data_IF_567030699821
#
_entry.id   IF_567030699821
#
_cell.length_a   1.000
_cell.length_b   1.000
_cell.length_c   1.000
_cell.angle_alpha   90.00
_cell.angle_beta   90.00
_cell.angle_gamma   90.00
#
_symmetry.space_group_name_H-M   'P 1'
#
loop_
_entity.id
_entity.type
_entity.pdbx_description
1 polymer ?
#
# COMPACT_ATOMS: atom_id res chain seq x y z
N UNK A 1 11.22 -11.78 -8.65
CA UNK A 1 11.12 -12.14 -9.94
C UNK A 1 9.89 -10.86 -10.17
N UNK A 2 8.51 -11.79 -9.55
CA UNK A 2 7.44 -10.67 -9.50
C UNK A 2 7.67 -9.33 -9.33
N UNK A 3 8.70 -8.41 -8.27
CA UNK A 3 8.69 -7.30 -8.17
C UNK A 3 9.14 -6.75 -9.35
N UNK A 4 10.43 -7.27 -10.28
CA UNK A 4 11.22 -6.50 -11.34
C UNK A 4 10.33 -6.94 -12.50
N UNK A 5 9.46 -7.85 -12.77
CA UNK A 5 8.37 -7.68 -13.87
C UNK A 5 7.33 -7.01 -13.14
N UNK A 6 6.58 -6.34 -12.26
CA UNK A 6 5.87 -5.58 -12.08
C UNK A 6 5.85 -3.99 -12.27
N UNK A 7 7.12 -4.00 -12.01
CA UNK A 7 7.73 -2.00 -11.95
C UNK A 7 8.53 -2.31 -12.97
N UNK A 8 8.59 -3.18 -14.18
CA UNK A 8 9.11 -2.73 -15.23
C UNK A 8 7.87 -2.42 -16.59
N UNK A 9 6.29 -3.00 -16.08
CA UNK A 9 5.53 -3.22 -16.75
C UNK A 9 4.91 -1.52 -15.77
N UNK A 10 5.24 -1.58 -14.69
CA UNK A 10 4.80 -0.06 -14.31
C UNK A 10 5.36 1.14 -14.93
N UNK A 11 6.58 0.70 -15.22
CA UNK A 11 7.45 2.56 -16.18
C UNK A 11 6.92 2.17 -17.57
N UNK A 12 6.44 0.92 -18.16
CA UNK A 12 5.96 1.04 -19.33
C UNK A 12 4.92 2.51 -19.02
N UNK A 13 4.04 1.69 -18.57
CA UNK A 13 2.82 2.74 -18.83
C UNK A 13 3.06 4.30 -18.20
N UNK A 14 3.93 4.64 -17.63
CA UNK A 14 4.39 6.42 -17.71
C UNK A 14 4.92 6.59 -19.19
N UNK A 15 4.67 5.91 -19.89
CA UNK A 15 5.53 6.59 -21.50
C UNK A 15 3.93 6.49 -22.68
N UNK A 16 3.00 5.44 -22.09
CA UNK A 16 1.78 5.65 -22.34
C UNK A 16 0.98 7.51 -22.56
N UNK A 17 0.75 7.67 -23.80
CA UNK A 17 0.06 8.78 -23.83
C UNK A 17 -1.51 8.38 -23.15
N UNK A 18 -2.04 9.82 -22.38
CA UNK A 18 -3.52 9.63 -21.77
C UNK A 18 -3.80 10.93 -22.10
N UNK A 19 -5.18 11.33 -22.15
CA UNK A 19 -5.60 12.55 -22.00
C UNK A 19 -5.25 13.51 -20.80
N UNK A 20 -5.18 14.43 -21.18
CA UNK A 20 -4.58 15.46 -19.67
C UNK A 20 -5.76 15.39 -18.37
N UNK A 21 -7.33 15.32 -18.65
CA UNK A 21 -7.92 15.03 -17.63
C UNK A 21 -7.64 14.16 -16.52
N UNK A 22 -6.94 13.15 -17.21
CA UNK A 22 -6.71 11.53 -16.50
C UNK A 22 -5.34 11.36 -15.93
N UNK A 23 -4.59 12.75 -16.26
CA UNK A 23 -2.68 12.61 -15.71
C UNK A 23 -2.17 12.14 -14.66
N UNK A 24 -3.54 12.44 -13.67
CA UNK A 24 -3.20 11.73 -11.82
C UNK A 24 -3.12 10.59 -12.06
N UNK A 25 -3.48 9.34 -12.79
CA UNK A 25 -3.58 8.13 -13.29
C UNK A 25 -1.85 8.18 -13.29
N UNK A 26 -1.47 8.95 -13.94
CA UNK A 26 0.35 8.29 -14.37
C UNK A 26 0.54 8.90 -13.32
N UNK A 27 0.89 10.16 -12.29
CA UNK A 27 1.22 10.36 -10.99
C UNK A 27 1.11 9.07 -10.16
N UNK A 28 -0.26 8.15 -10.18
CA UNK A 28 0.16 7.48 -9.03
C UNK A 28 0.64 6.10 -9.60
N UNK A 29 0.60 5.80 -10.87
CA UNK A 29 1.35 4.79 -11.68
C UNK A 29 3.07 5.23 -11.04
N UNK A 30 2.97 6.26 -11.30
CA UNK A 30 4.78 6.20 -10.75
C UNK A 30 5.18 6.28 -9.74
N UNK A 31 4.28 6.74 -8.65
CA UNK A 31 4.34 6.72 -6.86
C UNK A 31 4.53 4.72 -7.09
N UNK A 32 3.34 4.23 -7.57
CA UNK A 32 3.55 2.76 -7.05
C UNK A 32 4.84 2.15 -8.08
N UNK A 33 5.23 2.71 -8.68
CA UNK A 33 6.65 2.22 -9.83
C UNK A 33 7.94 2.34 -8.78
N UNK A 34 7.75 3.32 -8.17
CA UNK A 34 8.71 3.70 -6.74
C UNK A 34 8.59 2.97 -5.67
N UNK A 35 7.20 2.73 -4.82
CA UNK A 35 6.94 1.54 -3.93
C UNK A 35 7.77 0.58 -4.40
N UNK A 36 7.28 0.18 -5.75
CA UNK A 36 7.68 -1.90 -5.65
C UNK A 36 9.14 -1.35 -6.05
N UNK A 37 10.02 -0.70 -6.50
CA UNK A 37 11.67 -0.22 -6.47
C UNK A 37 11.84 -0.67 -5.14
N UNK A 38 11.93 0.39 -4.19
CA UNK A 38 11.63 0.70 -2.82
C UNK A 38 11.49 -1.08 -2.39
N UNK A 39 10.22 -1.55 -2.38
CA UNK A 39 9.78 -2.94 -2.47
C UNK A 39 11.16 -4.32 -2.65
N UNK A 40 11.82 -3.97 -3.84
CA UNK A 40 12.33 -4.88 -4.51
C UNK A 40 13.54 -5.01 -3.98
N UNK A 41 14.05 -3.85 -3.45
CA UNK A 41 15.20 -3.23 -2.61
C UNK A 41 15.15 -4.34 -1.33
N UNK A 42 14.56 -4.13 -0.58
CA UNK A 42 14.04 -4.22 0.49
C UNK A 42 13.76 -5.91 0.67
N UNK A 43 13.15 -6.53 -0.31
CA UNK A 43 13.25 -7.65 -0.82
C UNK A 43 14.70 -8.49 -0.70
N UNK A 44 15.38 -7.98 -1.54
CA UNK A 44 17.03 -8.30 -1.44
C UNK A 44 17.83 -8.55 -0.59
N UNK A 45 17.54 -7.00 0.47
CA UNK A 45 17.79 -7.03 1.82
C UNK A 45 17.12 -8.18 2.31
N UNK A 46 16.04 -8.51 2.93
CA UNK A 46 15.42 -9.12 3.47
C UNK A 46 16.08 -10.87 3.17
N UNK A 47 16.35 -11.45 1.82
CA UNK A 47 16.82 -12.15 1.27
C UNK A 47 18.14 -13.05 2.18
N UNK A 48 19.12 -11.87 2.21
CA UNK A 48 20.14 -11.75 2.61
C UNK A 48 20.00 -11.94 4.58
N UNK A 49 18.75 -12.24 4.79
CA UNK A 49 18.40 -12.49 6.60
C UNK A 49 17.90 -14.11 6.24
N UNK A 50 18.08 -14.67 5.37
CA UNK A 50 17.28 -16.17 5.45
C UNK A 50 18.05 -17.08 6.46
N UNK A 51 19.57 -16.62 6.68
CA UNK A 51 20.29 -17.41 7.71
C UNK A 51 20.16 -17.14 9.09
N UNK A 52 19.41 -16.06 9.37
CA UNK A 52 18.91 -15.21 10.43
C UNK A 52 17.52 -15.21 10.19
N UNK A 53 16.25 -15.89 10.71
CA UNK A 53 14.51 -15.52 10.00
C UNK A 53 14.55 -14.15 11.23
N UNK A 54 14.90 -14.28 12.70
CA UNK A 54 14.69 -12.98 13.42
C UNK A 54 15.15 -11.43 13.06
N UNK A 55 16.06 -11.47 11.85
CA UNK A 55 16.54 -10.35 11.29
C UNK A 55 15.19 -9.91 10.46
N UNK A 56 14.35 -10.54 9.51
CA UNK A 56 13.31 -10.83 8.82
C UNK A 56 12.38 -9.60 9.30
N UNK A 57 12.13 -9.62 10.31
CA UNK A 57 10.74 -8.83 10.75
C UNK A 57 11.00 -7.50 11.20
N UNK A 58 12.39 -7.19 11.65
CA UNK A 58 12.86 -5.62 11.23
C UNK A 58 12.79 -5.20 10.20
N UNK A 59 13.10 -5.93 8.93
CA UNK A 59 13.43 -5.37 8.05
C UNK A 59 12.00 -4.99 7.05
N UNK A 60 11.35 -6.11 7.23
CA UNK A 60 10.53 -5.96 6.68
C UNK A 60 9.08 -4.39 7.79
N UNK A 61 8.73 -4.68 8.44
CA UNK A 61 9.02 -3.07 9.17
C UNK A 61 9.61 -1.81 8.84
N UNK A 62 10.61 -2.06 8.55
CA UNK A 62 11.16 -0.54 7.90
C UNK A 62 10.57 -0.46 6.15
N UNK A 63 10.70 -1.16 5.62
CA UNK A 63 9.96 -0.80 4.13
C UNK A 63 8.42 -0.57 4.14
N UNK A 64 8.18 -1.52 5.29
CA UNK A 64 6.34 -1.07 5.22
C UNK A 64 6.02 0.14 5.98
N UNK A 65 7.17 0.32 7.09
CA UNK A 65 6.73 2.61 7.57
C UNK A 65 7.18 3.12 6.12
N UNK A 66 7.83 2.55 5.09
CA UNK A 66 7.80 3.84 3.73
C UNK A 66 6.70 3.44 2.87
N UNK A 67 6.61 2.03 2.47
CA UNK A 67 5.70 2.19 1.64
C UNK A 67 4.18 2.00 1.87
N UNK A 68 3.77 1.54 2.86
CA UNK A 68 2.17 1.44 3.25
C UNK A 68 1.70 2.90 3.38
N UNK A 69 2.12 4.05 4.16
CA UNK A 69 1.34 5.17 4.13
C UNK A 69 1.13 5.72 2.84
N UNK A 70 2.39 5.52 1.56
CA UNK A 70 2.29 5.83 0.27
C UNK A 70 1.42 5.19 -0.19
N UNK A 71 1.16 3.72 -0.10
CA UNK A 71 0.02 3.28 -1.12
C UNK A 71 -1.31 3.40 -0.41
N UNK A 72 -1.54 3.87 0.72
CA UNK A 72 -2.96 4.50 1.14
C UNK A 72 -3.07 5.52 0.71
N UNK A 73 -2.34 6.76 0.55
CA UNK A 73 -1.97 7.92 -0.17
C UNK A 73 -2.53 7.93 -1.33
N UNK A 74 -2.03 6.75 -2.26
CA UNK A 74 -2.48 6.87 -3.97
C UNK A 74 -4.04 6.14 -3.84
N UNK A 75 -3.81 5.27 -2.56
CA UNK A 75 -5.41 4.57 -3.12
C UNK A 75 -6.51 5.85 -2.65
N UNK A 76 -6.99 6.63 -2.09
CA UNK A 76 -7.31 7.30 -1.39
C UNK A 76 -7.27 8.60 -2.70
N UNK A 77 -6.21 8.81 -3.63
CA UNK A 77 -6.41 9.44 -4.80
C UNK A 77 -6.89 9.05 -5.62
N UNK A 78 -6.64 7.55 -6.09
CA UNK A 78 -7.27 6.75 -7.20
C UNK A 78 -9.37 6.65 -7.00
N UNK A 79 -9.65 7.02 -5.54
CA UNK A 79 -10.82 6.87 -5.03
C UNK A 79 -11.46 7.84 -5.41
N UNK A 80 -11.03 9.06 -5.31
CA UNK A 80 -11.11 10.93 -5.47
C UNK A 80 -11.40 10.66 -6.72
N UNK A 81 -10.62 10.12 -8.07
CA UNK A 81 -10.19 10.46 -9.21
C UNK A 81 -11.91 10.00 -9.95
N UNK A 82 -12.09 8.28 -9.21
CA UNK A 82 -13.00 7.71 -10.23
C UNK A 82 -14.60 8.41 -9.15
N UNK A 83 -14.56 9.12 -7.93
CA UNK A 83 -15.61 10.29 -7.99
C UNK A 83 -16.05 11.41 -9.00
N UNK A 84 -14.75 12.09 -9.54
CA UNK A 84 -15.04 12.72 -10.45
C UNK A 84 -14.06 12.66 -11.82
N UNK A 85 -14.10 11.89 -12.93
CA UNK A 85 -13.03 11.67 -13.55
C UNK A 85 -13.03 13.02 -14.65
N UNK A 86 -14.25 14.12 -14.82
CA UNK A 86 -14.25 14.72 -15.17
C UNK A 86 -13.21 16.30 -14.82
N UNK A 87 -13.05 16.28 -14.06
CA UNK A 87 -12.72 17.38 -13.20
C UNK A 87 -10.58 16.87 -12.98
N UNK A 88 -9.44 17.24 -14.10
CA UNK A 88 -8.13 17.20 -13.62
C UNK A 88 -7.90 17.61 -12.14
N UNK A 89 -6.97 16.89 -11.57
CA UNK A 89 -6.17 17.56 -10.68
C UNK A 89 -4.92 16.68 -10.10
N UNK A 90 -3.80 16.94 -9.69
CA UNK A 90 -2.64 16.71 -9.26
C UNK A 90 -2.63 15.72 -8.45
N UNK A 91 -1.57 14.93 -7.83
CA UNK A 91 -1.84 14.33 -6.46
C UNK A 91 -1.08 15.36 -5.06
N UNK A 92 -0.48 16.37 -5.66
CA UNK A 92 -0.11 17.50 -4.87
C UNK A 92 -1.19 17.98 -4.44
N UNK A 93 -2.18 18.46 -5.28
CA UNK A 93 -3.20 19.14 -5.11
C UNK A 93 -4.17 18.40 -4.35
N UNK A 94 -4.64 17.08 -4.25
CA UNK A 94 -5.25 16.58 -3.90
C UNK A 94 -5.03 16.41 -2.05
N UNK A 95 -3.30 16.69 -2.05
CA UNK A 95 -2.70 16.89 -0.82
C UNK A 95 -2.96 18.00 0.05
N UNK A 96 -2.97 18.76 -0.63
CA UNK A 96 -2.65 20.31 -0.22
C UNK A 96 -4.17 20.43 0.66
N UNK A 97 -5.53 20.19 -0.38
CA UNK A 97 -7.03 20.04 -0.19
C UNK A 97 -7.20 18.95 0.81
N UNK A 98 -6.77 17.99 0.91
CA UNK A 98 -7.04 16.84 2.17
C UNK A 98 -5.79 16.55 3.08
N UNK A 99 -5.12 17.66 3.43
CA UNK A 99 -4.49 17.30 4.13
C UNK A 99 -4.33 16.78 5.63
N UNK A 100 -5.14 16.98 6.27
CA UNK A 100 -5.30 16.85 7.53
C UNK A 100 -5.51 15.04 7.52
N UNK A 101 -6.69 14.80 6.92
CA UNK A 101 -6.86 13.27 6.48
C UNK A 101 -5.36 12.44 6.00
N UNK A 102 -4.56 12.84 4.74
CA UNK A 102 -3.15 12.24 4.92
C UNK A 102 -2.23 12.13 5.98
N UNK A 103 -2.32 13.11 6.60
CA UNK A 103 -1.26 13.57 7.83
C UNK A 103 -2.03 12.31 9.33
N UNK A 104 -3.70 12.51 9.06
CA UNK A 104 -3.91 11.32 9.70
C UNK A 104 -3.57 10.01 9.30
N UNK A 105 -3.68 9.62 8.06
CA UNK A 105 -3.31 8.48 8.09
C UNK A 105 -2.14 7.74 8.07
N UNK A 106 -1.04 8.75 7.88
CA UNK A 106 0.23 8.68 8.36
C UNK A 106 0.94 8.37 9.42
N UNK A 107 -0.33 8.71 10.20
CA UNK A 107 -0.19 8.62 11.79
C UNK A 107 -0.26 7.50 12.48
N UNK A 108 -1.81 7.41 11.43
CA UNK A 108 -2.22 5.99 12.17
C UNK A 108 -2.01 4.37 11.96
N UNK A 109 -1.60 4.91 10.68
CA UNK A 109 -0.92 3.52 9.91
C UNK A 109 0.72 3.57 10.11
N UNK A 110 1.33 4.65 10.87
CA UNK A 110 2.41 4.51 11.33
C UNK A 110 2.79 3.93 13.02
N UNK A 111 1.72 4.42 13.72
CA UNK A 111 1.31 3.56 14.83
C UNK A 111 0.87 2.05 14.56
N UNK A 112 -0.05 1.97 13.74
CA UNK A 112 -0.28 0.33 13.59
C UNK A 112 1.27 -0.57 13.49
N UNK A 113 1.83 0.07 12.38
CA UNK A 113 3.10 -0.74 12.48
C UNK A 113 4.18 -0.60 13.32
N UNK A 114 3.79 0.43 14.26
CA UNK A 114 4.94 0.47 15.42
C UNK A 114 4.95 -0.65 16.78
N UNK A 115 3.49 -0.92 17.01
CA UNK A 115 2.69 -1.84 17.55
C UNK A 115 2.72 -3.07 17.35
N UNK A 116 2.60 -3.40 15.89
CA UNK A 116 2.64 -4.66 15.47
C UNK A 116 4.32 -5.17 15.42
N UNK A 117 5.24 -3.97 15.22
CA UNK A 117 6.41 -4.23 15.60
C UNK A 117 6.77 -4.67 16.77
N UNK A 118 5.94 -3.78 17.63
CA UNK A 118 6.87 -3.95 19.30
C UNK A 118 6.43 -5.32 19.45
N UNK A 119 5.07 -6.27 19.13
CA UNK A 119 4.26 -7.04 19.64
C UNK A 119 5.38 -8.64 19.02
N UNK A 120 5.88 -8.24 17.25
CA UNK A 120 6.63 -9.49 17.14
C UNK A 120 7.83 -9.47 17.33
N UNK A 121 8.49 -8.62 17.77
CA UNK A 121 9.91 -8.70 18.53
C UNK A 121 9.80 -8.76 19.64
N UNK A 122 8.48 -8.79 20.35
CA UNK A 122 8.51 -9.43 21.81
C UNK A 122 9.12 -8.33 22.94
N UNK A 123 8.74 -7.05 22.55
CA UNK A 123 9.35 -5.83 22.91
C UNK A 123 7.77 -5.74 24.04
N UNK A 124 6.79 -5.83 23.29
CA UNK A 124 5.75 -6.09 24.05
C UNK A 124 4.64 -7.20 24.08
N UNK A 125 3.79 -7.91 24.89
CA UNK A 125 3.56 -9.38 24.58
C UNK A 125 2.35 -8.50 23.37
N UNK A 126 2.43 -9.68 22.29
CA UNK A 126 1.83 -9.65 20.72
C UNK A 126 0.07 -9.74 21.47
N UNK A 127 -0.29 -10.10 22.46
CA UNK A 127 -1.64 -10.18 22.93
C UNK A 127 -1.87 -8.66 22.81
N UNK A 128 -1.06 -7.59 23.11
CA UNK A 128 -1.15 -6.10 23.58
C UNK A 128 -1.12 -5.63 22.46
N UNK A 129 0.32 -5.36 21.91
CA UNK A 129 0.87 -4.87 20.38
C UNK A 129 -0.17 -5.42 19.46
N UNK A 130 -0.47 -6.06 18.65
CA UNK A 130 -1.60 -6.67 17.95
C UNK A 130 -2.83 -6.10 17.98
N UNK A 131 -3.64 -6.13 19.18
CA UNK A 131 -4.70 -5.75 19.03
C UNK A 131 -4.63 -4.26 19.00
N UNK A 132 -3.84 -3.56 19.57
CA UNK A 132 -3.38 -1.99 19.86
C UNK A 132 -3.28 -2.00 18.13
N UNK A 133 -2.76 -2.42 17.31
CA UNK A 133 -1.92 -2.05 15.91
C UNK A 133 -3.04 -2.35 15.39
N UNK A 134 -4.67 -3.20 15.41
CA UNK A 134 -5.39 -3.21 14.84
C UNK A 134 -6.56 -2.09 15.18
N UNK A 135 -6.57 -1.47 16.32
CA UNK A 135 -7.29 -0.43 16.97
C UNK A 135 -7.10 1.20 16.06
N UNK A 136 -5.37 0.94 15.33
CA UNK A 136 -4.50 1.82 14.27
C UNK A 136 -4.91 1.83 13.04
N UNK A 137 -5.23 0.63 12.76
CA UNK A 137 -5.79 -0.09 11.22
C UNK A 137 -7.04 0.74 11.06
N UNK A 138 -8.09 0.60 12.15
CA UNK A 138 -8.97 0.64 11.83
C UNK A 138 -9.28 2.20 11.66
N UNK A 139 -8.75 3.05 12.56
CA UNK A 139 -8.51 4.80 12.32
C UNK A 139 -8.07 4.78 11.25
N UNK A 140 -7.12 4.38 10.67
CA UNK A 140 -6.45 4.78 9.29
C UNK A 140 -7.48 4.47 8.40
N UNK A 141 -8.77 3.12 8.63
CA UNK A 141 -9.29 2.74 7.67
C UNK A 141 -10.48 3.34 7.53
N UNK A 142 -10.90 4.20 8.54
CA UNK A 142 -12.04 4.88 8.50
C UNK A 142 -11.75 6.23 7.78
N UNK A 143 -10.85 6.37 8.24
CA UNK A 143 -10.35 7.59 7.02
C UNK A 143 -10.38 7.20 5.38
N UNK A 144 -10.17 6.67 5.37
CA UNK A 144 -9.99 5.69 3.91
C UNK A 144 -10.97 5.78 2.95
N UNK A 145 -12.53 5.03 4.12
CA UNK A 145 -13.53 5.19 3.85
C UNK A 145 -14.08 6.25 3.43
N UNK A 146 -14.24 7.24 3.95
CA UNK A 146 -15.04 8.13 3.13
C UNK A 146 -14.42 8.61 2.30
N UNK A 147 -13.22 7.88 1.27
CA UNK A 147 -13.61 8.23 0.13
C UNK A 147 -13.92 7.11 -1.20
N UNK A 148 -13.86 5.82 -0.20
CA UNK A 148 -14.19 4.94 -0.84
C UNK A 148 -15.90 4.61 -0.96
N UNK A 149 -16.81 5.05 -0.47
CA UNK A 149 -18.25 5.01 -0.12
C UNK A 149 -18.29 5.43 -1.10
N UNK A 150 -17.86 6.63 -1.76
CA UNK A 150 -18.47 7.48 -2.96
C UNK A 150 -18.53 6.91 -4.27
N UNK A 151 -18.16 5.76 -4.22
CA UNK A 151 -18.01 4.88 -5.87
C UNK A 151 -18.26 3.47 -5.91
N UNK A 152 -18.56 2.87 -6.57
CA UNK A 152 -18.47 1.08 -6.38
C UNK A 152 -17.31 0.86 -6.27
N UNK A 153 -16.37 1.33 -7.12
CA UNK A 153 -14.70 1.12 -6.93
C UNK A 153 -14.32 0.97 -6.47
N UNK A 154 -14.58 2.39 -5.62
CA UNK A 154 -13.80 2.61 -3.97
C UNK A 154 -14.27 1.77 -3.15
N UNK A 155 -15.68 0.78 -2.95
CA UNK A 155 -16.12 0.59 -2.29
C UNK A 155 -15.23 -1.29 -1.99
N UNK A 156 -15.28 -1.55 -3.60
CA UNK A 156 -14.71 -2.89 -3.57
C UNK A 156 -13.18 -3.01 -3.31
N UNK A 157 -12.67 -1.52 -3.76
CA UNK A 157 -11.14 -1.79 -3.75
C UNK A 157 -10.85 -1.25 -2.07
N UNK A 158 -11.67 -0.56 -1.73
CA UNK A 158 -11.56 -0.31 0.23
C UNK A 158 -12.03 -2.08 1.16
N UNK A 159 -12.86 -2.78 0.45
CA UNK A 159 -13.28 -4.31 0.83
C UNK A 159 -11.80 -5.04 0.45
N UNK A 160 -11.29 -5.37 -0.55
CA UNK A 160 -10.18 -6.01 -0.76
C UNK A 160 -9.20 -5.50 0.13
N UNK A 161 -8.29 -4.10 -0.09
CA UNK A 161 -7.62 -4.04 1.10
C UNK A 161 -7.80 -3.84 2.39
N UNK A 162 -8.96 -4.13 3.37
CA UNK A 162 -9.38 -4.30 4.62
C UNK A 162 -8.78 -6.23 4.99
N UNK A 163 -9.68 -6.66 4.10
CA UNK A 163 -9.17 -7.54 3.79
C UNK A 163 -7.43 -8.21 3.74
N UNK A 164 -7.26 -8.00 2.93
CA UNK A 164 -5.57 -7.99 2.69
C UNK A 164 -4.72 -7.69 3.68
N UNK A 165 -5.16 -6.74 4.18
CA UNK A 165 -4.00 -5.94 5.72
C UNK A 165 -4.39 -6.39 7.03
N UNK A 166 -5.85 -6.64 6.91
CA UNK A 166 -6.24 -7.19 8.04
C UNK A 166 -5.49 -8.66 8.19
N UNK A 167 -5.16 -9.56 6.87
CA UNK A 167 -4.79 -10.74 7.21
C UNK A 167 -3.11 -11.08 7.38
N UNK A 168 -2.49 -9.44 7.12
CA UNK A 168 -1.03 -9.57 7.73
C UNK A 168 -1.05 -9.01 9.38
N UNK A 169 -1.87 -8.69 9.77
CA UNK A 169 -2.14 -9.06 11.35
C UNK A 169 -2.09 -10.27 12.12
N UNK A 170 -3.11 -10.75 11.04
CA UNK A 170 -3.66 -12.31 11.49
C UNK A 170 -2.10 -13.14 11.29
N UNK A 171 -1.32 -12.87 10.06
CA UNK A 171 0.08 -13.46 10.21
C UNK A 171 0.88 -13.37 11.22
N UNK A 172 0.88 -12.18 11.46
CA UNK A 172 1.79 -11.92 12.69
C UNK A 172 2.01 -12.77 13.86
N UNK A 173 0.58 -13.80 14.15
CA UNK A 173 0.24 -14.41 15.07
C UNK A 173 1.10 -15.81 15.05
N UNK A 174 1.26 -16.18 13.54
CA UNK A 174 1.58 -17.28 13.00
C UNK A 174 3.07 -17.56 13.61
N UNK A 175 3.53 -18.97 13.50
CA UNK A 175 5.09 -19.10 13.86
C UNK A 175 6.30 -18.51 12.45
N UNK A 176 7.56 -18.27 12.53
CA UNK A 176 8.04 -17.63 11.84
C UNK A 176 8.43 -17.87 10.29
N UNK A 177 7.76 -19.18 9.76
CA UNK A 177 8.13 -19.83 8.75
C UNK A 177 6.84 -19.23 8.01
N UNK A 178 6.14 -19.51 8.78
CA UNK A 178 4.53 -19.75 7.91
C UNK A 178 4.07 -17.88 7.90
N UNK A 179 4.30 -17.34 9.03
CA UNK A 179 4.54 -15.86 8.86
C UNK A 179 5.46 -15.19 7.45
N UNK A 180 6.43 -15.79 7.29
CA UNK A 180 7.10 -15.10 6.01
C UNK A 180 6.56 -15.77 5.14
N UNK A 181 6.19 -16.87 4.93
CA UNK A 181 5.66 -17.16 3.37
C UNK A 181 4.24 -16.21 3.59
N UNK A 182 3.43 -16.31 4.40
CA UNK A 182 1.67 -15.59 4.32
C UNK A 182 2.37 -13.78 3.79
N UNK A 183 2.91 -13.66 4.83
CA UNK A 183 3.61 -11.57 3.99
C UNK A 183 4.05 -11.85 2.57
N UNK A 184 4.86 -12.63 1.87
CA UNK A 184 5.55 -12.54 0.99
C UNK A 184 4.20 -12.60 -0.46
N UNK A 185 3.17 -13.63 0.13
CA UNK A 185 2.30 -13.93 -0.34
C UNK A 185 1.49 -12.43 -0.84
N UNK A 186 1.02 -11.64 1.09
CA UNK A 186 0.41 -10.93 1.15
C UNK A 186 0.60 -9.85 -0.12
N UNK A 187 1.75 -9.76 -0.05
CA UNK A 187 2.52 -8.42 -0.63
C UNK A 187 2.47 -8.70 -2.04
N UNK A 188 2.43 -9.82 -2.85
CA UNK A 188 1.94 -10.03 -3.73
C UNK A 188 0.64 -8.96 -4.31
N UNK A 189 -0.06 -9.78 -3.46
CA UNK A 189 -1.73 -9.20 -3.75
C UNK A 189 -1.91 -7.87 -3.68
N UNK A 190 -1.36 -7.30 -2.62
CA UNK A 190 -1.67 -5.80 -1.81
C UNK A 190 -1.40 -4.86 -2.54
N UNK A 191 0.53 -5.00 -3.19
CA UNK A 191 1.26 -4.39 -3.95
C UNK A 191 1.14 -4.75 -5.05
N UNK A 192 1.79 -5.55 -5.76
CA UNK A 192 2.09 -5.81 -6.95
C UNK A 192 0.65 -5.45 -7.93
N UNK A 193 -0.43 -6.34 -7.87
CA UNK A 193 -1.54 -6.61 -8.14
C UNK A 193 -2.58 -4.98 -8.24
N UNK A 194 -2.05 -4.21 -7.06
CA UNK A 194 -2.58 -2.69 -7.14
C UNK A 194 -2.08 -1.63 -8.03
N UNK A 195 -0.47 -2.18 -8.31
CA UNK A 195 -0.02 -1.22 -9.61
C UNK A 195 -0.23 -1.52 -10.68
N UNK A 196 -0.23 -3.08 -11.06
CA UNK A 196 -0.53 -3.63 -12.34
C UNK A 196 -2.20 -2.84 -12.49
N UNK A 197 -3.05 -3.35 -11.70
CA UNK A 197 -4.37 -2.21 -12.00
C UNK A 197 -4.76 -1.36 -12.38
N UNK A 198 -3.85 -0.33 -11.51
CA UNK A 198 -3.52 0.94 -12.34
C UNK A 198 -3.00 1.34 -13.22
N UNK A 199 -1.96 0.29 -13.67
CA UNK A 199 -1.40 0.21 -15.19
C UNK A 199 -2.18 -0.23 -16.21
N UNK A 200 -3.40 -1.21 -15.79
CA UNK A 200 -4.30 -1.24 -16.85
C UNK A 200 -4.92 -0.33 -16.78
N UNK A 201 -5.70 0.22 -16.12
CA UNK A 201 -6.28 1.94 -16.04
C UNK A 201 -5.68 2.62 -17.05
N UNK A 202 -4.67 3.26 -16.94
CA UNK A 202 -3.70 4.00 -17.64
C UNK A 202 -3.84 3.40 -19.40
N UNK A 203 -3.77 2.24 -19.27
CA UNK A 203 -3.33 1.63 -20.44
C UNK A 203 -4.94 1.22 -21.67
N UNK A 204 -5.91 1.35 -21.07
CA UNK A 204 -7.15 1.77 -21.18
C UNK A 204 -7.46 2.80 -22.11
N UNK A 205 -6.86 4.26 -21.63
CA UNK A 205 -6.93 5.34 -21.75
C UNK A 205 -6.28 6.01 -22.71
N UNK A 206 -5.46 5.03 -23.30
CA UNK A 206 -3.90 5.57 -24.51
C UNK A 206 -4.87 5.95 -25.63
N UNK A 207 -4.13 7.05 -25.56
CA UNK A 207 -4.23 8.05 -27.08
C UNK A 207 -3.92 7.45 -28.40
N UNK A 208 -4.03 7.38 -29.93
CA UNK A 208 -3.17 6.78 -30.47
C UNK A 208 -2.57 8.14 -31.26
#
# INVERSE_FOLDING_TARGET
FVQIITTLVSLDGLFIKIPAKDSVLQEILAIEAFVQFIEGFFYVWVILALKDMKLMTPRRYIDWMITTPIMLLTTIVFMKYNENTNLPFTVKQFIEENKEDVIHIFIYNGLMLLFGYLGETNVIPKEIGIPIGFFFFYKSFSIVYKYAEKTEIGQNLFKFLVVAWALYGVAAMLPIKEKNICYNTLDIFSKNFYGLYIYYKVRQLRIN
#
